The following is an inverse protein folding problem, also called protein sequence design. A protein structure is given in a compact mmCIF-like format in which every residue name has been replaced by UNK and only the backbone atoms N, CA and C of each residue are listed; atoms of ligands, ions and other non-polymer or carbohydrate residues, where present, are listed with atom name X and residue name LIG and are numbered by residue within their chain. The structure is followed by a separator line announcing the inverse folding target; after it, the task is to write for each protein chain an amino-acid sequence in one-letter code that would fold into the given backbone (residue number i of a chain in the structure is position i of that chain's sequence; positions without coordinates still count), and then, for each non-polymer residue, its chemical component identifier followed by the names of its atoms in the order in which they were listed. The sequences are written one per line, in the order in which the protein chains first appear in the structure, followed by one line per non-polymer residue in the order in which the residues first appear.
data_IF_402492145675
#
_entry.id   IF_402492145675
#
_cell.length_a   1.000
_cell.length_b   1.000
_cell.length_c   1.000
_cell.angle_alpha   90.00
_cell.angle_beta   90.00
_cell.angle_gamma   90.00
#
_symmetry.space_group_name_H-M   'P 1'
#
loop_
_entity.id
_entity.type
_entity.pdbx_description
1 polymer ?
#
# COMPACT_ATOMS: atom_id res chain seq x y z
N UNK A 1 27.27 62.74 28.43
CA UNK A 1 26.71 61.50 28.01
C UNK A 1 25.52 61.84 27.34
N UNK A 2 25.38 62.41 26.26
CA UNK A 2 24.05 62.60 25.88
C UNK A 2 24.51 62.76 23.99
N UNK A 3 24.56 61.62 23.43
CA UNK A 3 24.02 61.78 21.81
C UNK A 3 23.32 60.85 21.06
N UNK A 4 22.92 59.31 22.12
CA UNK A 4 22.42 58.18 21.17
C UNK A 4 21.02 58.29 20.63
N UNK A 5 20.22 58.71 22.49
CA UNK A 5 18.67 59.29 22.31
C UNK A 5 18.25 60.62 21.14
N UNK A 6 19.46 61.38 21.23
CA UNK A 6 18.93 62.97 20.52
C UNK A 6 19.51 62.15 18.84
N UNK A 7 20.20 61.60 18.99
CA UNK A 7 20.25 61.21 17.43
C UNK A 7 19.77 60.23 16.51
N UNK A 8 19.47 59.72 16.92
CA UNK A 8 18.14 58.68 16.94
C UNK A 8 16.90 59.21 16.47
N UNK A 9 16.64 60.11 17.53
CA UNK A 9 15.08 60.90 17.13
C UNK A 9 15.57 61.76 16.23
N UNK A 10 16.64 62.49 15.79
CA UNK A 10 16.91 63.23 14.71
C UNK A 10 16.99 62.37 13.54
N UNK A 11 17.57 61.09 13.21
CA UNK A 11 17.76 60.16 12.02
C UNK A 11 15.77 59.76 11.68
N UNK A 12 15.47 59.42 12.65
CA UNK A 12 13.82 58.89 12.50
C UNK A 12 13.43 60.37 11.84
N UNK A 13 13.29 61.60 12.15
CA UNK A 13 12.53 62.99 11.89
C UNK A 13 12.75 63.13 10.56
N UNK A 14 14.28 63.50 10.31
CA UNK A 14 14.67 63.05 8.91
C UNK A 14 14.32 62.25 8.07
N UNK A 15 13.92 61.29 8.24
CA UNK A 15 13.68 59.43 7.22
C UNK A 15 12.04 60.05 7.14
N UNK A 16 11.64 60.47 8.21
CA UNK A 16 9.94 60.96 8.10
C UNK A 16 9.48 62.33 7.12
N UNK A 17 10.65 62.97 7.38
CA UNK A 17 10.27 63.99 6.30
C UNK A 17 10.68 63.64 4.95
N UNK A 18 11.61 62.82 4.97
CA UNK A 18 11.76 62.34 3.60
C UNK A 18 10.52 61.37 2.96
N UNK A 19 10.02 60.22 3.37
CA UNK A 19 9.14 60.04 3.55
C UNK A 19 7.75 60.78 2.99
N UNK A 20 7.68 61.82 3.68
CA UNK A 20 6.65 62.62 3.65
C UNK A 20 6.30 63.53 2.46
N UNK A 21 8.03 63.93 1.93
CA UNK A 21 8.44 64.53 0.76
C UNK A 21 7.75 63.45 -0.34
N UNK A 22 8.46 62.40 -0.30
CA UNK A 22 7.95 61.25 -1.08
C UNK A 22 6.86 61.06 -1.46
N UNK A 23 5.93 61.35 -0.49
CA UNK A 23 4.32 60.93 -0.66
C UNK A 23 3.99 62.30 -1.05
N UNK A 24 4.66 63.55 -0.99
CA UNK A 24 3.86 64.81 -1.46
C UNK A 24 4.14 64.94 -3.32
N UNK A 25 5.14 64.37 -3.73
CA UNK A 25 5.51 63.83 -5.21
C UNK A 25 5.13 63.33 -5.84
N UNK A 26 4.45 61.53 -5.01
CA UNK A 26 3.50 61.21 -5.78
C UNK A 26 2.17 61.38 -5.73
N UNK A 27 1.29 62.25 -4.66
CA UNK A 27 0.04 62.83 -4.68
C UNK A 27 0.26 64.42 -6.05
N UNK A 28 1.10 64.48 -6.19
CA UNK A 28 1.60 65.37 -7.08
C UNK A 28 1.70 65.39 -8.47
N UNK A 29 1.84 63.49 -9.02
CA UNK A 29 1.84 62.99 -10.12
C UNK A 29 2.68 63.00 -10.78
N UNK A 30 3.97 63.76 -10.47
CA UNK A 30 5.04 64.07 -10.99
C UNK A 30 6.48 62.92 -10.83
N UNK A 31 6.10 61.49 -10.52
CA UNK A 31 6.69 60.34 -10.63
C UNK A 31 6.58 59.58 -11.64
N UNK A 32 7.80 59.50 -13.10
CA UNK A 32 7.73 58.60 -13.60
C UNK A 32 7.87 57.29 -13.69
N UNK A 33 8.11 56.62 -12.26
CA UNK A 33 8.85 55.58 -11.85
C UNK A 33 8.59 54.74 -10.64
N UNK A 34 8.13 53.63 -11.25
CA UNK A 34 7.21 52.52 -9.93
C UNK A 34 7.82 52.92 -8.59
N UNK A 35 6.85 53.29 -7.56
CA UNK A 35 7.24 53.57 -6.20
C UNK A 35 7.36 52.38 -5.62
N UNK A 36 8.56 51.38 -5.63
CA UNK A 36 8.81 50.38 -4.68
C UNK A 36 8.84 50.66 -3.63
N UNK A 37 7.33 50.51 -2.68
CA UNK A 37 7.47 50.76 -1.34
C UNK A 37 8.59 50.04 -0.28
N UNK A 38 9.33 50.65 -0.03
CA UNK A 38 10.58 50.66 0.97
C UNK A 38 9.70 49.90 2.20
N UNK A 39 8.79 49.37 2.27
CA UNK A 39 7.99 48.27 3.32
C UNK A 39 7.83 46.61 2.48
N UNK A 40 8.41 45.94 2.71
CA UNK A 40 8.63 44.61 1.99
C UNK A 40 6.95 44.26 2.22
N UNK A 41 5.68 44.19 1.58
CA UNK A 41 4.47 43.71 1.59
C UNK A 41 4.90 42.19 1.67
N UNK A 42 4.51 41.40 2.74
CA UNK A 42 4.66 40.49 3.42
C UNK A 42 3.46 39.16 2.51
N UNK A 43 2.36 39.55 2.60
CA UNK A 43 1.19 39.14 1.76
C UNK A 43 0.06 40.23 0.62
N UNK A 44 0.32 40.67 0.56
CA UNK A 44 -0.34 42.16 -0.34
C UNK A 44 1.15 42.27 -1.94
N UNK A 45 -0.33 42.22 -2.55
CA UNK A 45 0.22 42.60 -4.26
C UNK A 45 -0.01 43.30 -4.67
N UNK A 46 0.93 44.38 -4.92
CA UNK A 46 0.65 46.07 -4.94
C UNK A 46 -0.36 46.37 -6.77
N UNK A 47 0.12 45.39 -7.50
CA UNK A 47 -0.55 45.26 -9.01
C UNK A 47 -2.04 44.69 -8.78
N UNK A 48 -2.30 43.66 -8.61
CA UNK A 48 -3.56 43.28 -8.25
C UNK A 48 -4.24 43.64 -7.10
N UNK A 49 -3.50 44.66 -6.20
CA UNK A 49 -4.53 45.45 -5.21
C UNK A 49 -5.12 44.59 -4.07
N UNK A 50 -4.48 43.13 -4.41
CA UNK A 50 -5.30 41.81 -3.52
C UNK A 50 -4.65 40.97 -2.49
N UNK A 51 -4.78 39.77 -1.42
CA UNK A 51 -4.04 38.94 -1.50
C UNK A 51 -3.04 38.64 -2.03
N UNK A 52 -1.96 38.49 -1.44
CA UNK A 52 -1.01 37.66 -2.53
C UNK A 52 -1.45 36.26 -2.26
N UNK A 53 -1.66 35.51 -3.09
CA UNK A 53 -2.33 34.17 -3.15
C UNK A 53 -0.94 33.36 -3.45
N UNK A 54 -0.38 32.39 -2.35
CA UNK A 54 0.86 31.19 -2.52
C UNK A 54 0.30 30.96 -3.99
N UNK A 55 1.59 31.46 -5.64
CA UNK A 55 1.29 30.52 -6.12
C UNK A 55 2.00 29.26 -5.42
N UNK A 56 1.15 28.14 -5.16
CA UNK A 56 0.90 27.04 -5.22
C UNK A 56 2.16 26.71 -6.35
N UNK A 57 3.17 26.64 -6.00
CA UNK A 57 4.27 26.53 -7.07
C UNK A 57 3.43 25.13 -7.73
N UNK A 58 3.23 24.68 -9.53
CA UNK A 58 3.04 23.98 -10.14
C UNK A 58 2.22 22.92 -9.33
N UNK A 59 1.23 22.57 -9.69
CA UNK A 59 0.39 21.87 -9.28
C UNK A 59 0.98 20.00 -9.50
N UNK A 60 1.65 20.08 -7.97
CA UNK A 60 2.30 18.41 -7.44
C UNK A 60 2.86 18.15 -8.62
N UNK A 61 3.56 17.89 -9.95
CA UNK A 61 3.64 17.17 -10.97
C UNK A 61 3.94 15.81 -10.79
N UNK A 62 3.89 15.06 -9.50
CA UNK A 62 4.51 13.70 -9.16
C UNK A 62 3.43 13.32 -8.09
N UNK A 63 1.93 13.53 -8.46
CA UNK A 63 0.83 12.64 -6.99
C UNK A 63 0.41 11.73 -7.99
N UNK A 64 0.32 10.85 -6.78
CA UNK A 64 0.09 9.10 -7.30
C UNK A 64 -1.52 8.95 -7.75
N UNK A 65 -2.28 10.19 -8.02
CA UNK A 65 -3.55 10.45 -8.98
C UNK A 65 -2.91 10.28 -10.30
N UNK A 66 -2.12 11.20 -10.70
CA UNK A 66 -1.79 11.64 -11.99
C UNK A 66 -0.74 10.57 -12.68
N UNK A 67 -0.39 9.12 -11.90
CA UNK A 67 0.17 8.70 -12.08
C UNK A 67 -0.22 7.24 -12.90
N UNK A 68 -1.38 6.97 -11.61
CA UNK A 68 -2.75 5.95 -12.55
C UNK A 68 -3.05 6.52 -12.96
N UNK A 69 -3.78 7.67 -13.22
CA UNK A 69 -4.34 8.08 -14.22
C UNK A 69 -4.65 7.61 -15.68
N UNK A 70 -5.33 7.18 -16.49
CA UNK A 70 -5.16 6.31 -17.62
C UNK A 70 -4.78 4.81 -17.73
N UNK A 71 -3.76 4.21 -16.65
CA UNK A 71 -3.58 2.96 -16.31
C UNK A 71 -4.32 1.80 -16.46
N UNK A 72 -5.69 1.98 -15.76
CA UNK A 72 -7.14 1.46 -16.50
C UNK A 72 -7.56 1.39 -17.24
N UNK A 73 -7.64 2.64 -18.24
CA UNK A 73 -7.94 2.38 -19.56
C UNK A 73 -7.02 1.98 -20.63
N UNK A 74 -5.40 1.82 -20.10
CA UNK A 74 -4.84 0.92 -20.81
C UNK A 74 -4.68 -0.37 -20.27
N UNK A 75 -5.30 -0.87 -19.15
CA UNK A 75 -5.09 -2.12 -18.88
C UNK A 75 -7.00 -2.84 -19.51
N UNK A 76 -7.15 -1.76 -20.19
CA UNK A 76 -8.89 -2.22 -20.61
C UNK A 76 -8.77 -2.69 -22.12
N UNK A 77 -7.61 -1.86 -22.28
CA UNK A 77 -7.62 -1.47 -23.85
C UNK A 77 -6.82 -2.69 -24.43
N UNK A 78 -6.06 -2.99 -23.35
CA UNK A 78 -4.69 -4.42 -23.97
C UNK A 78 -5.36 -6.05 -23.44
N UNK A 79 -7.06 -5.84 -22.89
CA UNK A 79 -7.41 -6.98 -22.36
C UNK A 79 -8.49 -7.02 -23.58
N UNK A 80 -8.91 -6.37 -24.19
CA UNK A 80 -9.62 -5.93 -25.29
C UNK A 80 -9.04 -6.81 -26.59
N UNK A 81 -7.80 -6.05 -26.70
CA UNK A 81 -6.63 -6.58 -27.67
C UNK A 81 -6.87 -8.28 -27.52
N UNK A 82 -6.25 -8.70 -26.71
CA UNK A 82 -5.98 -9.68 -26.36
C UNK A 82 -6.73 -10.97 -26.05
N UNK A 83 -8.40 -10.14 -26.27
CA UNK A 83 -9.40 -10.85 -26.35
C UNK A 83 -10.10 -11.35 -27.92
N UNK A 84 -9.46 -10.03 -28.62
CA UNK A 84 -9.83 -10.08 -30.21
C UNK A 84 -8.88 -10.30 -30.74
N UNK A 85 -7.15 -11.01 -29.98
CA UNK A 85 -6.67 -11.87 -30.79
C UNK A 85 -7.40 -13.23 -31.12
N UNK A 86 -7.22 -13.66 -32.33
CA UNK A 86 -8.01 -14.69 -32.99
C UNK A 86 -7.42 -15.66 -32.21
N UNK A 87 -8.24 -16.91 -30.80
CA UNK A 87 -7.37 -17.86 -30.54
C UNK A 87 -7.14 -18.77 -31.53
N UNK A 88 -5.76 -19.39 -31.03
CA UNK A 88 -4.97 -19.69 -31.68
C UNK A 88 -5.27 -20.84 -32.19
N UNK A 89 -6.25 -22.03 -33.09
CA UNK A 89 -6.92 -23.12 -32.94
C UNK A 89 -5.84 -24.08 -32.97
N UNK A 90 -4.74 -23.91 -33.37
CA UNK A 90 -3.57 -25.22 -33.93
C UNK A 90 -2.82 -25.42 -32.24
N UNK A 91 -2.82 -24.18 -31.54
CA UNK A 91 -2.15 -24.67 -30.07
C UNK A 91 -3.10 -24.93 -29.30
N UNK A 92 -4.33 -25.31 -29.75
CA UNK A 92 -5.38 -25.79 -28.75
C UNK A 92 -5.31 -26.98 -29.32
N UNK A 93 -4.93 -28.19 -28.44
CA UNK A 93 -5.08 -29.15 -28.62
C UNK A 93 -6.33 -29.92 -27.81
N UNK A 94 -7.04 -31.14 -28.94
CA UNK A 94 -8.35 -31.64 -28.44
C UNK A 94 -8.42 -32.33 -27.70
N UNK A 95 -9.10 -31.69 -26.27
CA UNK A 95 -9.20 -32.23 -24.81
C UNK A 95 -9.57 -33.74 -24.96
N UNK A 96 -8.58 -34.50 -24.13
CA UNK A 96 -9.43 -35.87 -23.78
C UNK A 96 -10.77 -35.89 -23.02
N UNK A 97 -11.38 -37.07 -23.42
CA UNK A 97 -12.51 -36.71 -23.15
C UNK A 97 -13.18 -37.32 -21.67
N UNK A 98 -12.20 -37.51 -21.06
CA UNK A 98 -12.77 -37.46 -19.36
C UNK A 98 -11.66 -36.18 -18.84
N UNK A 99 -11.95 -35.41 -20.07
CA UNK A 99 -11.18 -34.07 -19.00
C UNK A 99 -12.19 -33.46 -17.69
N UNK A 100 -13.24 -33.61 -18.33
CA UNK A 100 -14.60 -32.47 -17.56
C UNK A 100 -14.41 -33.49 -16.32
N UNK A 101 -14.64 -35.32 -16.42
CA UNK A 101 -14.57 -36.06 -15.23
C UNK A 101 -14.20 -35.83 -14.18
N UNK A 102 -12.68 -35.37 -14.99
CA UNK A 102 -11.62 -35.13 -14.11
C UNK A 102 -11.49 -33.74 -13.47
N UNK A 103 -11.56 -32.62 -13.86
CA UNK A 103 -12.44 -31.67 -13.49
C UNK A 103 -13.21 -31.41 -12.45
N UNK A 104 -14.37 -32.00 -12.89
CA UNK A 104 -15.84 -31.88 -11.99
C UNK A 104 -15.60 -33.02 -10.88
N UNK A 105 -14.88 -34.01 -10.81
CA UNK A 105 -14.03 -34.93 -9.27
C UNK A 105 -13.42 -34.06 -8.24
N UNK A 106 -12.01 -33.01 -9.10
CA UNK A 106 -10.68 -32.59 -8.21
C UNK A 106 -11.93 -31.08 -7.77
N UNK A 107 -12.60 -30.87 -8.01
CA UNK A 107 -13.53 -29.76 -7.36
C UNK A 107 -13.97 -30.47 -6.05
N UNK A 108 -15.05 -31.65 -6.31
CA UNK A 108 -15.74 -32.53 -5.12
C UNK A 108 -14.11 -32.80 -4.01
N UNK A 109 -12.99 -33.19 -4.55
CA UNK A 109 -12.06 -34.05 -4.24
C UNK A 109 -11.53 -33.14 -3.52
N UNK A 110 -11.62 -31.70 -3.68
CA UNK A 110 -10.93 -30.49 -3.18
C UNK A 110 -11.42 -29.84 -1.55
N UNK A 111 -12.63 -30.43 -1.19
CA UNK A 111 -13.35 -29.70 -0.40
C UNK A 111 -13.23 -30.82 1.15
N UNK A 112 -13.08 -32.37 0.39
CA UNK A 112 -13.25 -33.57 0.87
C UNK A 112 -11.52 -33.75 1.80
N UNK A 113 -10.54 -33.04 0.95
CA UNK A 113 -9.27 -33.33 1.21
C UNK A 113 -8.67 -32.61 1.98
N UNK A 114 -9.36 -31.18 2.04
CA UNK A 114 -9.00 -30.25 3.80
C UNK A 114 -9.40 -30.96 4.81
N UNK A 115 -11.01 -31.56 4.69
CA UNK A 115 -11.26 -32.26 5.88
C UNK A 115 -10.57 -33.61 6.47
N UNK A 116 -9.89 -34.39 5.53
CA UNK A 116 -9.10 -35.38 5.41
C UNK A 116 -7.89 -35.40 6.08
N UNK A 117 -7.35 -34.27 5.74
CA UNK A 117 -5.86 -33.43 5.94
C UNK A 117 -6.02 -32.96 7.70
N UNK A 118 -7.22 -32.37 8.02
CA UNK A 118 -7.69 -32.14 9.68
C UNK A 118 -8.13 -33.64 9.78
N UNK A 119 -8.27 -34.46 9.86
CA UNK A 119 -8.74 -35.27 10.38
C UNK A 119 -7.34 -35.87 10.64
N UNK A 120 -6.54 -36.12 9.60
CA UNK A 120 -4.91 -36.84 9.92
C UNK A 120 -4.26 -36.26 10.89
N UNK A 121 -4.23 -34.82 10.88
CA UNK A 121 -3.93 -34.49 11.77
C UNK A 121 -4.44 -34.55 13.15
N UNK A 122 -6.06 -34.80 13.68
CA UNK A 122 -6.18 -34.63 14.72
C UNK A 122 -6.01 -35.97 15.05
N UNK A 123 -5.83 -37.32 14.50
CA UNK A 123 -5.25 -38.41 14.45
C UNK A 123 -3.82 -38.34 15.07
N UNK A 124 -3.01 -37.53 14.61
CA UNK A 124 -1.90 -38.19 14.86
C UNK A 124 -1.27 -37.17 16.26
N UNK A 125 -1.95 -36.05 16.23
CA UNK A 125 -1.77 -35.32 17.52
C UNK A 125 -2.68 -36.31 18.59
N UNK A 126 -3.73 -37.16 18.72
CA UNK A 126 -4.10 -38.16 19.42
C UNK A 126 -3.29 -39.42 19.82
N UNK A 127 -2.36 -39.89 18.63
CA UNK A 127 -1.14 -40.79 18.84
C UNK A 127 -0.22 -40.27 18.97
N UNK A 128 0.28 -39.06 19.11
CA UNK A 128 1.52 -38.69 19.44
C UNK A 128 1.34 -38.26 21.34
N UNK A 129 -0.24 -38.14 21.80
CA UNK A 129 -0.13 -37.80 22.73
C UNK A 129 -0.57 -38.97 23.79
N UNK A 130 -0.87 -40.28 22.95
CA UNK A 130 -1.04 -41.91 23.47
C UNK A 130 0.73 -41.93 24.00
N UNK A 131 1.56 -42.02 22.82
CA UNK A 131 2.94 -42.44 22.89
C UNK A 131 3.42 -41.85 23.99
N UNK A 132 3.69 -40.26 24.17
CA UNK A 132 4.19 -39.32 25.35
C UNK A 132 3.52 -39.57 26.81
N UNK A 133 2.32 -39.94 27.09
CA UNK A 133 1.96 -40.81 28.38
C UNK A 133 2.62 -42.06 28.20
N UNK A 134 2.68 -43.05 27.70
CA UNK A 134 3.13 -43.99 27.80
C UNK A 134 5.14 -44.04 28.12
N UNK A 135 6.08 -43.01 27.39
CA UNK A 135 7.34 -42.99 27.54
C UNK A 135 7.54 -41.62 28.00
N UNK A 136 8.40 -41.16 28.70
CA UNK A 136 9.00 -39.99 29.23
C UNK A 136 8.91 -39.29 29.00
N UNK A 137 8.46 -37.81 28.83
CA UNK A 137 8.41 -36.27 28.37
C UNK A 137 9.32 -35.88 27.70
N UNK A 138 10.83 -36.58 28.11
CA UNK A 138 11.69 -36.02 26.73
C UNK A 138 12.24 -36.78 25.97
N UNK A 139 11.64 -38.14 25.30
CA UNK A 139 11.98 -38.56 24.57
C UNK A 139 11.67 -38.44 23.58
N UNK A 140 12.34 -38.88 22.41
CA UNK A 140 12.49 -38.59 20.47
C UNK A 140 11.37 -39.32 20.41
N UNK A 141 10.22 -38.93 20.12
CA UNK A 141 9.19 -40.03 19.63
C UNK A 141 9.56 -40.63 17.91
N UNK A 142 9.81 -41.38 17.79
CA UNK A 142 10.20 -42.06 16.26
C UNK A 142 8.77 -42.67 16.00
N UNK A 143 8.08 -41.54 15.24
CA UNK A 143 7.00 -41.53 14.62
C UNK A 143 6.99 -43.12 13.54
N UNK A 144 7.53 -43.42 13.01
CA UNK A 144 7.83 -44.68 12.08
C UNK A 144 7.27 -45.98 12.85
N UNK A 145 9.00 -45.93 14.08
CA UNK A 145 8.30 -47.30 14.66
C UNK A 145 6.93 -47.40 15.34
N UNK A 146 6.66 -46.32 15.99
CA UNK A 146 5.11 -45.89 16.79
C UNK A 146 3.98 -46.53 15.72
N UNK A 147 4.08 -46.05 14.16
CA UNK A 147 3.07 -46.28 13.54
C UNK A 147 3.00 -48.09 12.93
N UNK A 148 4.04 -48.87 12.97
CA UNK A 148 4.32 -49.90 12.25
C UNK A 148 3.66 -51.01 13.81
N UNK A 149 4.26 -50.70 14.88
CA UNK A 149 3.63 -51.21 16.69
C UNK A 149 2.32 -51.18 16.71
N UNK A 150 1.37 -50.05 16.30
CA UNK A 150 0.16 -49.88 16.15
C UNK A 150 -0.62 -50.31 15.46
N UNK A 151 0.14 -50.08 13.89
CA UNK A 151 -0.94 -51.09 12.98
C UNK A 151 -0.52 -52.72 13.24
N UNK A 152 0.19 -53.45 13.58
CA UNK A 152 0.42 -54.71 14.10
C UNK A 152 -0.84 -55.13 15.12
N UNK A 153 -0.63 -54.25 16.14
CA UNK A 153 -1.96 -54.56 17.67
C UNK A 153 -2.88 -54.40 16.89
N UNK A 154 -3.43 -53.64 15.97
CA UNK A 154 -4.65 -53.24 15.01
C UNK A 154 -4.90 -54.92 14.27
N UNK A 155 -3.78 -54.96 13.26
CA UNK A 155 -4.36 -56.24 12.89
C UNK A 155 -4.70 -57.72 13.90
N UNK A 156 -3.63 -57.55 14.55
CA UNK A 156 -3.82 -58.76 15.92
C UNK A 156 -5.21 -59.18 16.57
N UNK A 157 -5.75 -57.29 17.12
CA UNK A 157 -7.28 -57.41 17.65
C UNK A 157 -8.34 -57.50 16.23
N UNK A 158 -8.09 -57.10 15.72
CA UNK A 158 -8.55 -57.58 14.13
C UNK A 158 -9.47 -58.87 13.90
N UNK A 159 -7.89 -59.61 14.32
CA UNK A 159 -7.81 -61.46 13.71
C UNK A 159 -8.83 -61.69 15.03
N UNK A 160 -8.44 -61.05 16.39
CA UNK A 160 -9.32 -61.55 17.33
C UNK A 160 -10.87 -61.88 17.51
N UNK A 161 -11.11 -60.65 16.48
CA UNK A 161 -12.35 -60.13 16.84
C UNK A 161 -13.76 -60.86 15.62
N UNK A 162 -12.82 -61.62 14.41
CA UNK A 162 -13.18 -62.02 13.91
C UNK A 162 -13.35 -63.47 13.97
N UNK A 163 -12.66 -64.38 15.04
CA UNK A 163 -12.42 -65.78 15.51
C UNK A 163 -13.67 -66.00 16.45
N UNK A 164 -14.52 -64.99 17.02
CA UNK A 164 -15.44 -65.46 17.47
C UNK A 164 -17.19 -64.97 17.41
#
# INVERSE_FOLDING_TARGET
METNLAATTAARKERLIALRKRKEAVDAGTSDGQIHFALKQRNYDPETRGFRKRETGEEGEDTVEKAVEGLAEQIIKEDEEKRNEELDLFNIQPKRANWDLKRDMNNRMGKLERKTNEAIATIFRQRLQAMRKNEDPNAQVDLVAGIAAAEHERDERAISEDSD
#
